data_IF_128592486472
#
_entry.id   IF_128592486472
#
_cell.length_a   1.000
_cell.length_b   1.000
_cell.length_c   1.000
_cell.angle_alpha   90.00
_cell.angle_beta   90.00
_cell.angle_gamma   90.00
#
_symmetry.space_group_name_H-M   'P 1'
#
loop_
_entity.id
_entity.type
_entity.pdbx_description
1 polymer ?
#
# COMPACT_ATOMS: atom_id res chain seq x y z
N UNK A 1 47.84 -19.12 24.45
CA UNK A 1 46.65 -19.87 25.07
C UNK A 1 45.30 -19.75 24.38
N UNK A 2 45.10 -21.32 23.97
CA UNK A 2 44.75 -21.82 23.15
C UNK A 2 42.91 -21.99 24.21
N UNK A 3 42.03 -20.58 23.92
CA UNK A 3 40.72 -20.70 24.80
C UNK A 3 40.15 -22.21 24.14
N UNK A 4 39.23 -22.70 24.70
CA UNK A 4 37.89 -23.52 24.44
C UNK A 4 36.82 -22.62 24.70
N UNK A 5 35.78 -22.97 23.61
CA UNK A 5 34.38 -22.17 23.68
C UNK A 5 33.69 -23.01 24.88
N UNK A 6 32.39 -22.69 25.37
CA UNK A 6 31.81 -23.43 26.44
C UNK A 6 31.21 -24.66 25.74
N UNK A 7 31.26 -25.35 24.73
CA UNK A 7 31.32 -26.52 24.55
C UNK A 7 32.66 -28.03 25.09
N UNK A 8 33.52 -27.04 25.21
CA UNK A 8 34.41 -27.67 25.20
C UNK A 8 35.60 -28.21 23.68
N UNK A 9 35.13 -27.00 22.81
CA UNK A 9 35.62 -27.50 21.63
C UNK A 9 37.10 -26.59 21.43
N UNK A 10 38.01 -26.91 20.82
CA UNK A 10 39.10 -26.23 20.80
C UNK A 10 38.54 -24.89 19.54
N UNK A 11 38.84 -23.59 19.69
CA UNK A 11 38.42 -22.57 18.55
C UNK A 11 39.25 -22.62 17.85
N UNK A 12 39.11 -22.85 16.43
CA UNK A 12 40.19 -22.97 15.67
C UNK A 12 40.68 -21.44 15.01
N UNK A 13 42.13 -21.06 15.10
CA UNK A 13 42.49 -19.81 15.16
C UNK A 13 42.18 -19.10 13.72
N UNK A 14 42.37 -17.71 13.64
CA UNK A 14 41.74 -17.17 13.11
C UNK A 14 42.41 -16.96 11.65
N UNK A 15 43.43 -17.48 11.66
CA UNK A 15 44.29 -17.52 10.44
C UNK A 15 44.49 -18.90 9.95
N UNK A 16 44.35 -19.80 10.50
CA UNK A 16 44.37 -21.23 10.06
C UNK A 16 42.82 -21.26 8.95
N UNK A 17 41.91 -20.51 10.21
CA UNK A 17 40.49 -20.59 9.17
C UNK A 17 40.87 -19.40 7.41
N UNK A 18 41.49 -18.31 7.66
CA UNK A 18 41.86 -17.77 6.68
C UNK A 18 43.21 -18.50 5.33
N UNK A 19 43.59 -19.25 5.78
CA UNK A 19 44.55 -20.18 5.06
C UNK A 19 43.40 -20.71 4.83
N UNK A 20 42.77 -21.81 5.06
CA UNK A 20 41.78 -22.75 4.52
C UNK A 20 40.80 -21.85 3.36
N UNK A 21 40.59 -20.78 3.58
CA UNK A 21 39.40 -19.92 2.66
C UNK A 21 40.04 -19.48 1.78
N UNK A 22 41.78 -19.14 1.76
CA UNK A 22 42.47 -18.43 0.79
C UNK A 22 43.20 -20.11 -0.21
N UNK A 23 42.91 -20.95 -0.25
CA UNK A 23 43.32 -22.14 -0.46
C UNK A 23 42.37 -22.83 -1.18
N UNK A 24 40.54 -22.42 -0.99
CA UNK A 24 39.96 -23.32 -1.42
C UNK A 24 38.77 -21.90 -2.84
N UNK A 25 39.53 -20.77 -2.51
CA UNK A 25 39.63 -19.42 -3.38
C UNK A 25 40.49 -20.13 -4.95
N UNK A 26 41.70 -20.60 -4.70
CA UNK A 26 42.00 -20.45 -5.31
C UNK A 26 41.94 -22.19 -5.93
N UNK A 27 41.12 -22.95 -5.98
CA UNK A 27 39.94 -23.68 -6.35
C UNK A 27 40.87 -25.40 -5.75
N UNK A 28 41.45 -25.10 -4.68
CA UNK A 28 42.31 -26.48 -4.41
C UNK A 28 40.98 -27.28 -3.12
N UNK A 29 41.02 -28.48 -3.64
CA UNK A 29 40.03 -29.25 -2.70
C UNK A 29 40.08 -29.13 -1.49
N UNK A 30 38.67 -29.52 -1.10
CA UNK A 30 38.72 -29.22 0.72
C UNK A 30 39.60 -29.89 1.46
N UNK A 31 39.82 -31.47 1.40
CA UNK A 31 41.33 -32.03 1.72
C UNK A 31 42.52 -31.58 1.72
N UNK A 32 43.06 -31.21 0.74
CA UNK A 32 44.03 -30.32 0.97
C UNK A 32 44.52 -29.23 1.22
N UNK A 33 42.93 -28.22 1.39
CA UNK A 33 42.69 -26.63 2.01
C UNK A 33 42.96 -27.00 3.08
N UNK A 34 42.09 -28.13 3.86
CA UNK A 34 41.86 -28.45 5.44
C UNK A 34 43.67 -28.90 5.66
N UNK A 35 44.40 -29.69 4.78
CA UNK A 35 46.01 -29.60 5.19
C UNK A 35 46.73 -28.79 5.58
N UNK A 36 46.27 -27.74 4.34
CA UNK A 36 47.09 -26.51 4.32
C UNK A 36 47.12 -25.78 5.55
N UNK A 37 45.74 -25.45 6.02
CA UNK A 37 45.47 -24.64 7.27
C UNK A 37 45.55 -25.73 8.59
N UNK A 38 46.04 -26.52 8.65
CA UNK A 38 46.24 -27.47 9.80
C UNK A 38 44.79 -27.97 10.37
N UNK A 39 43.22 -28.29 9.35
CA UNK A 39 42.33 -27.72 10.32
C UNK A 39 41.99 -29.26 10.25
N UNK A 40 40.74 -29.98 10.77
CA UNK A 40 40.47 -31.21 10.53
C UNK A 40 39.41 -31.31 9.37
N UNK A 41 39.21 -32.12 8.61
CA UNK A 41 38.68 -32.42 7.79
C UNK A 41 36.90 -32.14 7.29
N UNK A 42 36.83 -32.59 8.56
CA UNK A 42 34.91 -32.31 8.99
C UNK A 42 34.88 -30.94 9.23
N UNK A 43 35.68 -30.23 9.82
CA UNK A 43 35.67 -29.24 10.09
C UNK A 43 35.75 -27.96 8.90
N UNK A 44 35.99 -28.84 7.79
CA UNK A 44 36.31 -28.05 6.71
C UNK A 44 34.95 -28.13 5.77
N UNK A 45 35.04 -29.25 5.68
CA UNK A 45 33.92 -30.04 5.16
C UNK A 45 32.02 -29.19 5.38
N UNK A 46 32.36 -28.63 6.98
CA UNK A 46 31.27 -27.89 7.62
C UNK A 46 31.12 -26.17 7.28
N UNK A 47 32.11 -26.22 7.19
CA UNK A 47 32.65 -24.92 6.85
C UNK A 47 32.18 -24.31 4.89
N UNK A 48 33.06 -25.17 4.16
CA UNK A 48 32.49 -25.28 2.61
C UNK A 48 30.96 -25.27 2.49
N UNK A 49 30.21 -26.25 3.48
CA UNK A 49 28.57 -26.40 2.99
C UNK A 49 28.03 -24.84 3.89
N UNK A 50 28.64 -24.70 4.69
CA UNK A 50 27.73 -22.96 5.17
C UNK A 50 28.06 -22.05 4.49
N UNK A 51 29.10 -21.61 3.88
CA UNK A 51 28.89 -20.63 2.47
C UNK A 51 28.02 -21.42 1.90
N UNK A 52 28.32 -22.41 1.11
CA UNK A 52 27.18 -22.86 0.02
C UNK A 52 26.19 -22.61 0.33
N UNK A 53 25.78 -22.36 1.41
CA UNK A 53 24.04 -22.44 1.76
C UNK A 53 23.74 -20.85 2.02
N UNK A 54 25.33 -20.13 2.92
CA UNK A 54 24.76 -18.49 2.61
C UNK A 54 24.99 -17.62 0.96
N UNK A 55 25.68 -18.52 -0.22
CA UNK A 55 25.57 -18.05 -1.78
C UNK A 55 24.37 -18.62 -1.97
N UNK A 56 23.56 -19.32 -2.11
CA UNK A 56 22.36 -19.82 -2.36
C UNK A 56 21.31 -19.06 -1.65
N UNK A 57 21.03 -18.74 -0.44
CA UNK A 57 20.08 -17.68 0.28
C UNK A 57 20.22 -16.31 -0.73
N UNK A 58 21.65 -16.04 -0.89
CA UNK A 58 21.88 -14.65 -1.28
C UNK A 58 21.32 -14.56 -2.78
N UNK A 59 21.60 -15.55 -3.64
CA UNK A 59 21.56 -15.88 -5.04
C UNK A 59 19.92 -15.63 -5.13
N UNK A 60 18.76 -16.96 -4.16
CA UNK A 60 17.67 -16.75 -4.39
C UNK A 60 17.11 -15.61 -3.85
N UNK A 61 17.40 -14.49 -2.94
CA UNK A 61 17.60 -13.05 -2.04
C UNK A 61 17.25 -12.26 -3.44
N UNK A 62 18.56 -12.45 -4.45
CA UNK A 62 18.30 -11.63 -5.28
C UNK A 62 17.85 -11.80 -6.97
N UNK A 63 17.32 -13.27 -6.98
CA UNK A 63 16.55 -13.50 -7.86
C UNK A 63 15.25 -12.63 -7.32
N UNK A 64 14.51 -12.99 -6.04
CA UNK A 64 13.29 -12.91 -5.44
C UNK A 64 13.09 -11.21 -5.67
N UNK A 65 14.91 -10.13 -5.32
CA UNK A 65 14.55 -8.93 -5.97
C UNK A 65 14.05 -8.14 -7.42
N UNK A 66 15.38 -9.30 -8.25
CA UNK A 66 15.00 -9.36 -9.87
C UNK A 66 13.38 -9.26 -10.39
N UNK A 67 12.99 -10.28 -9.39
CA UNK A 67 11.32 -10.83 -10.16
C UNK A 67 10.65 -9.44 -9.38
N UNK A 68 10.67 -9.28 -8.15
CA UNK A 68 10.06 -8.28 -7.79
C UNK A 68 9.83 -6.79 -8.32
N UNK A 69 11.38 -5.96 -8.93
CA UNK A 69 11.19 -5.03 -9.62
C UNK A 69 10.49 -5.76 -11.12
N UNK A 70 11.01 -6.73 -11.49
CA UNK A 70 9.94 -6.69 -12.73
C UNK A 70 8.33 -7.04 -13.12
N UNK A 71 8.22 -7.38 -11.64
CA UNK A 71 6.38 -6.83 -11.33
C UNK A 71 6.51 -5.48 -11.36
N UNK A 72 6.89 -4.65 -10.34
CA UNK A 72 6.84 -3.76 -10.59
C UNK A 72 7.38 -2.63 -11.92
N UNK A 73 7.97 -3.35 -12.60
CA UNK A 73 7.96 -2.30 -13.93
C UNK A 73 6.40 -2.58 -15.35
N UNK A 74 5.99 -4.48 -14.75
CA UNK A 74 4.82 -4.20 -15.41
C UNK A 74 3.99 -3.54 -15.05
N UNK A 75 3.90 -3.72 -14.25
CA UNK A 75 2.58 -2.66 -12.97
C UNK A 75 2.76 -1.21 -13.38
N UNK A 76 3.75 -0.77 -13.63
CA UNK A 76 3.61 0.53 -13.74
C UNK A 76 3.72 1.11 -15.23
N UNK A 77 3.68 -0.61 -16.52
CA UNK A 77 3.47 0.04 -17.61
C UNK A 77 2.13 -0.33 -17.67
N UNK A 78 1.16 -0.85 -17.35
CA UNK A 78 -0.34 -1.28 -16.99
C UNK A 78 -0.89 -0.32 -16.38
N UNK A 79 -0.29 0.61 -15.15
CA UNK A 79 -0.39 1.66 -14.93
C UNK A 79 -0.65 3.30 -15.78
N UNK A 80 0.62 2.90 -16.70
CA UNK A 80 0.35 4.00 -17.89
C UNK A 80 0.08 3.58 -18.69
N UNK A 81 -0.68 2.71 -19.24
CA UNK A 81 -1.50 2.21 -20.39
C UNK A 81 -3.07 2.83 -20.00
N UNK A 82 -3.58 2.78 -18.50
CA UNK A 82 -4.53 2.63 -18.00
C UNK A 82 -4.58 4.19 -17.77
N UNK A 83 -3.57 4.84 -17.38
CA UNK A 83 -3.85 6.82 -17.41
C UNK A 83 -3.93 6.98 -19.02
N UNK A 84 -3.02 6.47 -20.31
CA UNK A 84 -3.00 6.59 -21.69
C UNK A 84 -4.45 6.39 -22.13
N UNK A 85 -5.01 5.21 -21.55
CA UNK A 85 -6.35 4.78 -21.68
C UNK A 85 -7.47 5.60 -21.19
N UNK A 86 -7.55 6.34 -19.95
CA UNK A 86 -8.03 7.40 -19.98
C UNK A 86 -8.31 8.32 -20.90
N UNK A 87 -9.31 8.04 -21.73
CA UNK A 87 -9.73 9.07 -22.68
C UNK A 87 -10.40 10.03 -21.37
N UNK A 88 -10.55 11.03 -22.92
CA UNK A 88 -10.80 12.46 -21.96
C UNK A 88 -12.19 12.12 -20.90
N UNK A 89 -11.20 12.61 -19.59
CA UNK A 89 -12.45 13.10 -18.21
C UNK A 89 -13.74 13.03 -18.55
N UNK A 90 -14.92 12.62 -17.94
CA UNK A 90 -16.12 13.17 -18.67
C UNK A 90 -15.69 14.91 -18.18
N UNK A 91 -16.51 15.73 -19.02
CA UNK A 91 -16.29 17.33 -18.53
C UNK A 91 -16.49 17.16 -17.04
N UNK A 92 -16.11 17.87 -16.23
CA UNK A 92 -16.37 18.58 -14.71
C UNK A 92 -17.59 19.46 -14.46
N UNK A 93 -18.80 19.01 -14.17
CA UNK A 93 -19.26 20.38 -13.82
C UNK A 93 -19.13 21.24 -12.93
N UNK A 94 -18.53 22.46 -13.69
CA UNK A 94 -18.47 23.85 -13.07
C UNK A 94 -19.13 24.11 -11.50
N UNK A 95 -18.24 24.30 -10.71
CA UNK A 95 -19.25 25.00 -9.17
C UNK A 95 -20.42 25.59 -9.54
N UNK A 96 -20.10 26.66 -10.65
CA UNK A 96 -21.39 27.50 -10.36
C UNK A 96 -22.76 26.73 -10.81
N UNK A 97 -21.96 25.75 -11.88
CA UNK A 97 -23.49 25.20 -12.34
C UNK A 97 -24.20 24.05 -11.29
N UNK A 98 -23.18 23.91 -10.28
CA UNK A 98 -23.92 22.59 -9.30
C UNK A 98 -25.48 23.02 -8.90
N UNK A 99 -25.95 21.93 -8.56
CA UNK A 99 -27.14 22.34 -7.70
C UNK A 99 -26.66 22.81 -6.24
N UNK A 100 -27.95 23.49 -5.78
CA UNK A 100 -27.13 23.98 -4.12
C UNK A 100 -27.36 22.93 -3.22
N UNK A 101 -27.83 21.87 -3.58
CA UNK A 101 -27.50 20.45 -2.62
C UNK A 101 -25.93 19.73 -2.77
N UNK A 102 -25.24 19.72 -4.09
CA UNK A 102 -24.39 19.47 -4.45
C UNK A 102 -22.80 20.66 -4.32
N UNK A 103 -23.58 22.14 -4.09
CA UNK A 103 -22.57 23.17 -3.49
C UNK A 103 -22.42 22.84 -2.66
N UNK A 104 -23.70 22.27 -1.55
CA UNK A 104 -23.17 22.12 0.11
C UNK A 104 -22.48 21.26 0.18
N UNK A 105 -22.59 19.82 -0.42
CA UNK A 105 -21.90 18.74 -0.13
C UNK A 105 -20.38 18.76 -1.03
N UNK A 106 -20.25 19.97 -1.72
CA UNK A 106 -18.99 20.27 -1.80
C UNK A 106 -18.24 20.93 -0.96
N UNK A 107 -18.94 21.86 -0.48
CA UNK A 107 -18.05 22.45 1.15
C UNK A 107 -18.19 22.19 2.33
N UNK A 108 -19.58 21.22 2.18
CA UNK A 108 -19.52 20.46 3.71
C UNK A 108 -19.48 19.04 4.00
N UNK A 109 -17.87 18.45 4.51
CA UNK A 109 -17.62 16.67 4.51
C UNK A 109 -19.19 16.61 5.19
N UNK A 110 -19.25 16.71 6.35
CA UNK A 110 -20.69 16.22 7.07
C UNK A 110 -21.88 15.86 6.71
N UNK A 111 -22.27 17.05 5.67
CA UNK A 111 -23.41 17.27 4.76
C UNK A 111 -23.28 16.19 3.62
N UNK A 112 -22.10 16.39 2.94
CA UNK A 112 -22.06 15.30 2.08
C UNK A 112 -22.12 13.89 2.36
N UNK A 113 -21.22 13.27 3.38
CA UNK A 113 -21.29 12.07 4.26
C UNK A 113 -22.38 11.65 4.26
N UNK A 114 -23.84 12.52 4.99
CA UNK A 114 -24.87 12.11 5.09
C UNK A 114 -25.77 11.88 3.88
N UNK A 115 -25.39 13.47 2.83
CA UNK A 115 -26.66 12.81 1.73
C UNK A 115 -26.38 11.93 0.73
N UNK A 116 -25.07 11.92 0.36
CA UNK A 116 -24.35 10.97 -0.73
C UNK A 116 -23.98 9.64 -0.70
N UNK A 117 -23.87 9.31 0.97
CA UNK A 117 -22.93 8.28 1.45
C UNK A 117 -24.16 7.64 2.97
N UNK A 118 -25.05 8.38 3.14
CA UNK A 118 -25.63 7.77 4.04
C UNK A 118 -25.45 7.30 5.51
N UNK A 119 -24.31 8.03 5.90
CA UNK A 119 -23.56 8.08 7.23
C UNK A 119 -23.52 8.96 8.05
N UNK A 120 -23.71 8.76 9.70
CA UNK A 120 -23.74 9.79 10.29
C UNK A 120 -22.25 9.82 10.78
N UNK A 121 -21.21 10.95 10.74
CA UNK A 121 -19.88 11.20 11.08
C UNK A 121 -19.80 11.39 12.58
N UNK A 122 -18.92 11.08 13.02
CA UNK A 122 -18.44 11.28 14.74
C UNK A 122 -18.04 12.98 14.48
N UNK A 123 -18.01 13.34 15.58
CA UNK A 123 -17.31 14.83 15.22
C UNK A 123 -15.53 15.06 14.85
N UNK A 124 -15.43 13.71 15.37
CA UNK A 124 -13.41 13.48 15.03
C UNK A 124 -13.07 13.43 13.76
N UNK A 125 -14.16 12.37 13.09
CA UNK A 125 -14.43 12.39 11.35
C UNK A 125 -14.48 13.34 11.09
N UNK A 126 -15.06 14.20 11.23
CA UNK A 126 -15.51 15.82 10.43
C UNK A 126 -14.01 16.25 10.82
N UNK A 127 -13.67 16.83 11.68
CA UNK A 127 -12.15 17.25 12.14
C UNK A 127 -11.19 16.62 11.64
N UNK A 128 -10.45 15.43 11.27
CA UNK A 128 -9.58 14.73 10.60
C UNK A 128 -10.02 15.04 9.14
N UNK A 129 -11.01 14.89 8.53
CA UNK A 129 -11.28 15.17 7.50
C UNK A 129 -10.74 16.68 6.46
N UNK A 130 -11.33 17.73 7.28
CA UNK A 130 -11.07 18.87 7.44
C UNK A 130 -8.93 18.35 6.96
N UNK A 131 -8.53 18.57 8.80
CA UNK A 131 -7.64 18.76 8.30
C UNK A 131 -6.44 17.79 7.61
N UNK A 132 -7.13 16.49 6.79
CA UNK A 132 -6.87 15.79 5.72
C UNK A 132 -6.59 16.91 4.32
N UNK A 133 -8.11 17.45 4.24
CA UNK A 133 -7.87 18.54 3.52
C UNK A 133 -6.98 19.39 3.47
N UNK A 134 -7.22 19.83 4.32
CA UNK A 134 -5.95 21.24 4.48
C UNK A 134 -4.57 20.88 4.02
N UNK A 135 -3.82 19.35 4.52
CA UNK A 135 -2.55 19.02 4.07
C UNK A 135 -2.33 18.84 3.17
N UNK A 136 -3.62 18.12 2.00
CA UNK A 136 -3.75 18.25 0.31
C UNK A 136 -3.54 19.29 -0.09
N UNK A 137 -4.05 20.33 0.59
CA UNK A 137 -4.06 21.85 -0.01
C UNK A 137 -3.00 22.62 0.09
N UNK A 138 -2.33 22.34 1.08
CA UNK A 138 -0.81 22.93 1.32
C UNK A 138 0.35 22.51 0.28
N UNK A 139 1.30 23.38 -0.49
CA UNK A 139 2.61 23.17 -1.48
C UNK A 139 3.05 22.41 -0.54
N UNK A 140 3.39 22.50 0.58
CA UNK A 140 4.39 21.69 1.59
C UNK A 140 3.82 20.11 1.43
N UNK A 141 5.03 19.30 1.22
CA UNK A 141 5.13 17.79 1.48
C UNK A 141 4.86 17.51 3.17
N UNK A 142 3.94 17.16 3.25
CA UNK A 142 3.50 16.70 4.83
C UNK A 142 2.74 15.19 4.73
N UNK A 143 3.55 14.51 5.59
CA UNK A 143 2.99 13.29 6.22
C UNK A 143 1.91 13.31 7.72
N UNK A 144 0.62 12.77 7.15
CA UNK A 144 0.18 13.10 7.95
C UNK A 144 -0.35 11.31 8.59
N UNK A 145 -0.12 11.26 9.77
CA UNK A 145 -0.37 10.30 10.65
C UNK A 145 -1.48 10.42 11.21
N UNK A 146 -2.64 9.51 11.48
CA UNK A 146 -3.76 9.13 11.97
C UNK A 146 -3.91 8.18 12.95
N UNK A 147 -3.54 8.57 13.69
CA UNK A 147 -3.70 7.20 15.10
C UNK A 147 -5.34 7.14 15.65
N UNK A 148 -5.90 6.27 15.55
CA UNK A 148 -6.95 5.26 16.21
C UNK A 148 -7.48 4.61 16.25
N UNK A 149 -8.18 4.41 17.68
CA UNK A 149 -8.43 2.82 17.93
C UNK A 149 -8.73 2.18 17.08
N UNK A 150 -8.71 0.64 17.28
CA UNK A 150 -9.55 -0.63 16.27
C UNK A 150 -10.91 0.17 16.48
N UNK A 151 -11.80 0.03 15.32
CA UNK A 151 -13.65 0.25 15.33
C UNK A 151 -13.87 1.62 14.89
N UNK A 152 -12.88 2.32 15.38
CA UNK A 152 -12.99 3.80 15.27
C UNK A 152 -13.78 4.50 14.00
N UNK A 153 -13.61 3.47 12.42
CA UNK A 153 -14.37 3.83 11.87
C UNK A 153 -13.42 4.13 10.68
N UNK A 154 -12.05 4.44 11.08
CA UNK A 154 -10.49 4.92 9.76
C UNK A 154 -10.80 4.60 8.59
N UNK A 155 -10.85 3.35 8.44
CA UNK A 155 -10.83 2.96 7.12
C UNK A 155 -11.84 3.53 6.30
N UNK A 156 -13.66 3.56 6.83
CA UNK A 156 -14.58 3.85 6.17
C UNK A 156 -14.15 5.59 6.16
N UNK A 157 -13.34 6.55 7.20
CA UNK A 157 -13.27 7.99 7.21
C UNK A 157 -12.19 8.26 5.62
N UNK A 158 -11.53 7.10 6.01
CA UNK A 158 -10.67 7.49 4.34
C UNK A 158 -10.97 7.17 2.71
N UNK A 159 -12.03 6.15 2.83
CA UNK A 159 -12.73 5.59 2.09
C UNK A 159 -13.76 7.31 1.70
N UNK A 160 -14.31 7.58 2.70
CA UNK A 160 -15.50 9.03 2.47
C UNK A 160 -14.58 10.10 1.97
N UNK A 161 -13.40 10.44 2.59
CA UNK A 161 -12.48 11.63 2.28
C UNK A 161 -11.79 11.52 0.76
N UNK A 162 -11.34 10.27 0.61
CA UNK A 162 -10.68 9.93 -0.77
C UNK A 162 -12.19 10.39 -2.08
N UNK A 163 -13.55 9.92 -1.61
CA UNK A 163 -14.43 10.12 -2.73
C UNK A 163 -14.80 11.52 -2.59
N UNK A 164 -14.63 12.29 -1.69
CA UNK A 164 -15.22 14.09 -1.47
C UNK A 164 -13.93 14.41 -2.32
N UNK A 165 -12.65 14.20 -1.83
CA UNK A 165 -11.69 14.81 -3.11
C UNK A 165 -11.71 14.62 -4.46
N UNK A 166 -11.89 13.31 -4.96
CA UNK A 166 -12.10 12.77 -6.31
C UNK A 166 -13.18 14.08 -6.54
N UNK A 167 -14.65 13.79 -5.77
CA UNK A 167 -15.77 15.12 -6.52
C UNK A 167 -14.92 15.90 -6.43
N UNK A 168 -14.65 16.93 -5.47
CA UNK A 168 -14.23 18.09 -5.76
C UNK A 168 -13.14 18.27 -6.89
N UNK A 169 -12.08 17.29 -6.72
CA UNK A 169 -10.96 17.22 -7.67
C UNK A 169 -10.43 15.90 -8.69
N UNK A 170 -11.22 15.92 -10.07
CA UNK A 170 -11.08 15.05 -10.75
C UNK A 170 -9.41 14.59 -11.23
N UNK A 171 -9.03 15.88 -11.17
CA UNK A 171 -7.37 15.32 -11.54
C UNK A 171 -6.96 14.82 -10.21
N UNK A 172 -6.86 14.89 -9.38
CA UNK A 172 -6.37 14.33 -8.09
C UNK A 172 -6.18 12.55 -8.47
N UNK A 173 -4.62 12.40 -7.80
CA UNK A 173 -4.60 10.93 -7.79
C UNK A 173 -4.72 10.38 -6.80
N UNK A 174 -4.96 9.25 -6.06
CA UNK A 174 -5.38 8.75 -5.03
C UNK A 174 -4.24 7.23 -5.02
N UNK A 175 -3.32 7.07 -4.17
CA UNK A 175 -2.62 5.56 -4.51
C UNK A 175 -3.36 5.03 -2.71
N UNK A 176 -3.26 3.85 -2.88
CA UNK A 176 -4.09 3.49 -1.62
C UNK A 176 -2.88 1.96 -1.38
N UNK A 177 -2.44 1.99 -0.44
CA UNK A 177 -1.46 1.11 0.30
C UNK A 177 -2.18 0.06 1.30
N UNK A 178 -1.63 -1.02 1.36
CA UNK A 178 -2.28 -1.99 2.38
C UNK A 178 -1.05 -3.04 2.75
N UNK A 179 -1.41 -3.75 3.92
CA UNK A 179 -0.87 -4.85 4.36
C UNK A 179 -1.05 -6.15 2.93
N UNK A 180 -1.43 -5.88 2.51
CA UNK A 180 -2.43 -6.97 0.92
C UNK A 180 -2.68 -6.07 -0.03
N UNK A 181 -2.48 -6.90 -1.27
CA UNK A 181 -2.86 -6.43 -2.48
C UNK A 181 -4.45 -6.55 -2.42
N UNK A 182 -4.79 -7.71 -1.68
CA UNK A 182 -6.42 -7.94 -2.41
C UNK A 182 -7.28 -6.54 -1.44
N UNK A 183 -6.92 -6.79 -0.40
CA UNK A 183 -7.35 -5.11 1.02
C UNK A 183 -7.41 -4.17 -0.25
N UNK A 184 -6.07 -3.63 -0.68
CA UNK A 184 -5.84 -2.59 -0.90
C UNK A 184 -6.71 -2.30 -3.00
N UNK A 185 -7.03 -3.32 -3.38
CA UNK A 185 -7.65 -3.73 -4.38
C UNK A 185 -8.98 -3.34 -4.27
N UNK A 186 -9.72 -3.98 -3.04
CA UNK A 186 -10.93 -3.87 -2.52
C UNK A 186 -11.61 -2.41 -2.37
N UNK A 187 -10.27 -1.69 -1.23
CA UNK A 187 -10.69 -0.34 -1.21
C UNK A 187 -10.58 0.75 -2.60
N UNK A 188 -10.23 0.09 -3.27
CA UNK A 188 -9.90 0.94 -4.52
C UNK A 188 -11.21 0.72 -5.20
N UNK A 189 -11.97 -0.57 -5.18
CA UNK A 189 -12.82 -0.81 -5.82
C UNK A 189 -14.60 -0.64 -5.13
N UNK A 190 -14.71 -0.37 -3.86
CA UNK A 190 -15.57 0.63 -3.16
C UNK A 190 -15.45 1.60 -3.25
N UNK A 191 -14.12 2.81 -3.74
CA UNK A 191 -14.48 3.81 -3.90
C UNK A 191 -15.02 4.16 -5.53
N UNK A 192 -14.58 3.07 -6.56
CA UNK A 192 -14.86 3.73 -7.20
C UNK A 192 -16.57 2.96 -7.71
N UNK A 193 -17.05 2.14 -7.18
CA UNK A 193 -18.31 1.59 -6.75
C UNK A 193 -19.02 2.83 -6.42
N UNK A 194 -18.82 3.46 -5.47
CA UNK A 194 -19.35 4.48 -4.84
C UNK A 194 -19.35 5.67 -5.81
N UNK A 195 -18.01 5.70 -6.57
CA UNK A 195 -18.53 7.11 -7.45
C UNK A 195 -19.31 6.82 -8.62
N UNK A 196 -19.67 5.61 -9.17
CA UNK A 196 -20.55 5.12 -10.23
C UNK A 196 -21.63 5.02 -10.03
N UNK A 197 -22.19 4.97 -8.65
CA UNK A 197 -23.60 4.64 -8.71
C UNK A 197 -24.47 5.10 -9.37
N UNK A 198 -25.13 4.57 -9.78
CA UNK A 198 -26.16 4.99 -10.81
C UNK A 198 -27.34 6.18 -10.11
N UNK A 199 -28.21 5.54 -8.53
CA UNK A 199 -28.99 5.55 -7.97
C UNK A 199 -28.68 6.57 -6.88
N UNK A 200 -28.89 6.96 -5.49
CA UNK A 200 -28.77 6.71 -4.58
C UNK A 200 -28.79 6.13 -3.87
N UNK A 201 -28.11 5.97 -2.45
CA UNK A 201 -27.52 4.95 -1.75
C UNK A 201 -28.81 4.12 -0.78
N UNK A 202 -29.48 3.34 -1.19
CA UNK A 202 -30.28 2.78 -0.16
C UNK A 202 -30.27 2.41 0.99
N UNK A 203 -30.33 2.63 2.41
CA UNK A 203 -29.48 2.15 3.79
C UNK A 203 -30.78 1.36 4.11
N UNK A 204 -29.60 0.64 5.22
CA UNK A 204 -30.25 -0.30 5.99
C UNK A 204 -31.36 0.18 6.88
N UNK A 205 -32.46 -0.09 7.10
CA UNK A 205 -33.65 0.47 7.68
C UNK A 205 -32.99 0.47 9.36
N UNK A 206 -32.57 -0.65 9.67
CA UNK A 206 -32.17 -0.55 11.42
C UNK A 206 -31.12 -0.18 11.48
N UNK A 207 -29.72 0.19 10.95
CA UNK A 207 -29.07 0.97 10.92
C UNK A 207 -29.34 2.53 10.87
N UNK A 208 -30.59 3.10 10.38
CA UNK A 208 -31.19 4.27 10.53
C UNK A 208 -31.83 4.33 11.59
N UNK A 209 -33.04 3.33 12.23
CA UNK A 209 -33.20 3.95 13.36
C UNK A 209 -32.16 3.72 14.76
N UNK A 210 -31.09 2.81 14.76
CA UNK A 210 -30.12 3.09 15.92
C UNK A 210 -29.25 4.29 15.33
N UNK A 211 -29.41 5.32 14.55
CA UNK A 211 -28.62 6.60 14.60
C UNK A 211 -27.28 6.53 13.98
N UNK A 212 -26.90 5.58 13.51
CA UNK A 212 -25.86 5.31 12.36
C UNK A 212 -25.60 5.46 11.43
N UNK A 213 -26.42 5.59 10.63
CA UNK A 213 -27.17 5.84 9.47
C UNK A 213 -28.28 7.14 8.67
N UNK A 214 -28.50 7.69 7.94
CA UNK A 214 -29.75 8.40 7.59
C UNK A 214 -29.95 8.21 5.99
N UNK A 215 -31.31 8.30 5.42
CA UNK A 215 -31.24 7.84 4.28
C UNK A 215 -30.55 8.78 3.42
N UNK A 216 -29.62 8.23 2.53
CA UNK A 216 -29.07 8.81 1.35
C UNK A 216 -30.14 9.95 0.44
N UNK A 217 -29.92 11.15 -0.12
CA UNK A 217 -31.08 11.82 -1.02
C UNK A 217 -29.94 11.90 -2.25
N UNK A 218 -28.94 11.84 -2.02
CA UNK A 218 -28.49 12.25 -3.24
C UNK A 218 -27.62 11.51 -4.33
N UNK A 219 -27.19 11.10 -5.31
CA UNK A 219 -26.48 10.63 -5.94
C UNK A 219 -25.23 11.04 -6.69
N UNK A 220 -23.78 10.71 -6.56
CA UNK A 220 -23.08 11.66 -7.05
C UNK A 220 -22.71 11.02 -8.70
N UNK A 221 -23.69 10.84 -9.13
CA UNK A 221 -23.12 10.67 -10.83
C UNK A 221 -23.88 11.65 -11.46
N UNK A 222 -25.42 11.97 -10.33
CA UNK A 222 -26.54 12.43 -11.02
C UNK A 222 -26.10 14.27 -10.85
N UNK A 223 -25.45 14.51 -9.35
CA UNK A 223 -25.26 15.68 -8.91
C UNK A 223 -23.79 16.34 -9.42
N UNK A 224 -22.78 15.72 -10.13
CA UNK A 224 -21.98 15.89 -10.21
C UNK A 224 -21.16 15.29 -11.18
N UNK A 225 -21.88 14.98 -12.46
CA UNK A 225 -21.66 14.24 -13.65
C UNK A 225 -20.69 13.00 -12.90
N UNK A 226 -20.46 11.93 -14.26
CA UNK A 226 -20.20 11.00 -14.82
C UNK A 226 -18.27 10.86 -13.69
N UNK A 227 -18.05 10.20 -13.71
CA UNK A 227 -16.59 9.40 -12.55
C UNK A 227 -15.69 8.73 -13.89
N UNK A 228 -16.66 8.13 -15.03
CA UNK A 228 -15.90 7.16 -16.01
C UNK A 228 -16.29 7.48 -17.33
N UNK A 229 -15.04 7.87 -17.86
CA UNK A 229 -15.71 7.87 -19.34
C UNK A 229 -16.70 6.88 -20.02
N UNK A 230 -17.62 7.30 -20.71
CA UNK A 230 -18.46 6.59 -21.27
C UNK A 230 -17.63 5.52 -22.60
N UNK A 231 -17.92 3.78 -22.28
CA UNK A 231 -17.07 3.07 -23.05
C UNK A 231 -17.24 3.36 -24.49
N UNK A 232 -16.47 3.76 -25.31
CA UNK A 232 -16.32 3.56 -26.91
C UNK A 232 -16.94 2.73 -27.51
N UNK A 233 -17.46 3.03 -28.14
CA UNK A 233 -18.91 1.75 -29.00
C UNK A 233 -18.74 1.05 -30.12
#
# INVERSE_FOLDING_TARGET
MSGTDRSGRRNVPLEDKARFWQARAAGISIKEACKIAGIHYNTGQKWDAKRRKIEADQAAADLGVKKANANSGRERRELRSIIDEAGDLPPVIPYERLSERAKRGWDDFDYFRRVYLGRVPSPWQVDAAYKIVQHLESEEKEFLVLNCPPGAGKSTLFHDVAVWCIVRNRAIRVLIGSISQTLAKQYSRRIRETLERPVALTVDPEQVKKGLAVDAEGCLAQDYGRFKPLASG
#
